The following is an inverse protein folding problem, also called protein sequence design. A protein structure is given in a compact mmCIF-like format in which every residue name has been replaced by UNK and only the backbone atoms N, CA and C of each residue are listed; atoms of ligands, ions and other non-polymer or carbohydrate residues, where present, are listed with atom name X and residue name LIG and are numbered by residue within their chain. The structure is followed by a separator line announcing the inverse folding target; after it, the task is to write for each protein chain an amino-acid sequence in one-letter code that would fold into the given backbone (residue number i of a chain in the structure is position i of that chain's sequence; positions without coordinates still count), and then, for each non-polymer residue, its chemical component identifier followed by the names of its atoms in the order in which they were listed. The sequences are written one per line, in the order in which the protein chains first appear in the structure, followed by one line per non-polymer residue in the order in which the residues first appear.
data_IF_282506971994
#
_entry.id   IF_282506971994
#
_cell.length_a   1.000
_cell.length_b   1.000
_cell.length_c   1.000
_cell.angle_alpha   90.00
_cell.angle_beta   90.00
_cell.angle_gamma   90.00
#
_symmetry.space_group_name_H-M   'P 1'
#
loop_
_entity.id
_entity.type
_entity.pdbx_description
1 polymer ?
#
# COMPACT_ATOMS: atom_id res chain seq x y z
N UNK A 1 40.41 -22.31 80.47
CA UNK A 1 38.80 -22.30 80.34
C UNK A 1 38.70 -20.77 80.03
N UNK A 2 37.36 -20.84 79.40
CA UNK A 2 36.97 -19.87 79.08
C UNK A 2 37.20 -18.56 78.27
N UNK A 3 36.41 -19.53 77.03
CA UNK A 3 35.56 -18.74 75.79
C UNK A 3 36.13 -17.43 74.68
N UNK A 4 36.73 -17.73 73.65
CA UNK A 4 36.85 -17.08 72.66
C UNK A 4 35.52 -16.44 72.40
N UNK A 5 34.64 -15.02 72.61
CA UNK A 5 33.45 -15.10 71.20
C UNK A 5 33.87 -15.01 69.79
N UNK A 6 32.34 -16.04 69.36
CA UNK A 6 32.84 -16.14 67.83
C UNK A 6 31.44 -15.02 67.73
N UNK A 7 31.66 -13.98 67.25
CA UNK A 7 30.46 -13.22 66.51
C UNK A 7 29.98 -14.00 65.15
N UNK A 8 28.10 -14.22 65.09
CA UNK A 8 27.65 -14.97 64.44
C UNK A 8 27.57 -13.88 63.06
N UNK A 9 28.35 -14.20 62.28
CA UNK A 9 28.08 -13.63 60.99
C UNK A 9 27.03 -14.28 60.11
N UNK A 10 25.85 -14.21 60.12
CA UNK A 10 24.47 -14.44 59.04
C UNK A 10 24.69 -14.04 57.56
N UNK A 11 24.77 -14.82 56.62
CA UNK A 11 25.10 -14.56 55.22
C UNK A 11 23.86 -13.98 55.02
N UNK A 12 24.35 -12.74 54.57
CA UNK A 12 23.27 -11.28 53.91
C UNK A 12 22.18 -12.11 52.69
N UNK A 13 21.35 -11.97 52.95
CA UNK A 13 20.37 -12.68 51.88
C UNK A 13 20.33 -11.32 50.95
N UNK A 14 20.66 -11.33 49.48
CA UNK A 14 20.43 -10.61 48.42
C UNK A 14 19.03 -9.91 48.25
N UNK A 15 18.89 -9.47 48.99
CA UNK A 15 17.60 -8.70 48.92
C UNK A 15 17.41 -7.96 47.60
N UNK A 16 16.45 -8.39 47.11
CA UNK A 16 16.19 -8.30 45.13
C UNK A 16 15.45 -6.84 45.35
N UNK A 17 15.96 -5.80 44.43
CA UNK A 17 15.65 -4.33 44.03
C UNK A 17 13.95 -4.49 44.21
N UNK A 18 13.21 -3.81 44.84
CA UNK A 18 12.12 -3.52 44.75
C UNK A 18 11.33 -3.38 42.91
N UNK A 19 11.03 -3.96 42.08
CA UNK A 19 10.64 -3.22 41.47
C UNK A 19 10.20 -1.72 40.95
N UNK A 20 10.22 -0.91 39.78
CA UNK A 20 10.08 0.34 40.23
C UNK A 20 8.78 0.85 39.31
N UNK A 21 7.37 1.74 39.50
CA UNK A 21 6.09 1.44 39.08
C UNK A 21 6.25 1.48 37.61
N UNK A 22 7.02 1.66 36.84
CA UNK A 22 7.57 1.68 35.57
C UNK A 22 7.73 0.29 34.76
N UNK A 23 8.46 -0.56 36.02
CA UNK A 23 8.42 -1.93 35.76
C UNK A 23 7.14 -2.76 35.87
N UNK A 24 6.91 -2.55 37.11
CA UNK A 24 5.29 -2.85 37.21
C UNK A 24 4.45 -2.89 36.33
N UNK A 25 4.23 -1.88 35.45
CA UNK A 25 3.43 -1.49 34.64
C UNK A 25 3.55 -2.13 32.65
N UNK A 26 5.01 -2.30 32.84
CA UNK A 26 5.23 -3.14 31.64
C UNK A 26 5.41 -4.39 31.75
N UNK A 27 5.25 -5.24 32.86
CA UNK A 27 5.46 -6.11 33.34
C UNK A 27 3.93 -6.27 33.10
N UNK A 28 3.13 -6.02 33.61
CA UNK A 28 1.16 -6.53 33.44
C UNK A 28 1.45 -6.15 32.43
N UNK A 29 1.57 -5.08 31.88
CA UNK A 29 1.17 -5.12 30.33
C UNK A 29 1.47 -6.63 29.54
N UNK A 30 2.47 -7.36 29.79
CA UNK A 30 3.32 -8.15 29.19
C UNK A 30 2.01 -9.56 29.97
N UNK A 31 2.30 -9.55 30.69
CA UNK A 31 1.31 -10.50 31.16
C UNK A 31 -0.48 -10.61 31.35
N UNK A 32 -0.65 -9.47 30.74
CA UNK A 32 -2.20 -9.10 30.26
C UNK A 32 -1.98 -9.82 29.05
N UNK A 33 -0.75 -9.40 28.12
CA UNK A 33 -1.30 -9.78 26.53
C UNK A 33 -0.76 -10.71 27.14
N UNK A 34 0.09 -11.67 27.64
CA UNK A 34 0.00 -13.50 27.63
C UNK A 34 -1.09 -13.80 28.03
N UNK A 35 -1.87 -13.27 28.90
CA UNK A 35 -3.25 -14.24 29.39
C UNK A 35 -3.98 -13.95 28.31
N UNK A 36 -4.42 -12.67 27.74
CA UNK A 36 -5.50 -12.80 26.39
C UNK A 36 -4.46 -13.47 25.42
N UNK A 37 -3.35 -14.10 25.23
CA UNK A 37 -2.79 -15.35 24.23
C UNK A 37 -3.29 -16.38 24.30
N UNK A 38 -3.62 -16.69 25.09
CA UNK A 38 -4.51 -18.29 26.04
C UNK A 38 -5.84 -18.47 25.21
N UNK A 39 -6.67 -16.96 25.21
CA UNK A 39 -8.70 -17.05 25.00
C UNK A 39 -8.92 -16.55 23.71
N UNK A 40 -7.99 -15.67 23.41
CA UNK A 40 -8.55 -15.27 21.63
C UNK A 40 -7.44 -15.93 21.08
N UNK A 41 -7.58 -16.25 19.45
CA UNK A 41 -6.71 -16.83 18.23
C UNK A 41 -5.68 -15.73 18.24
N UNK A 42 -4.32 -15.16 19.26
CA UNK A 42 -4.27 -14.08 18.96
C UNK A 42 -2.73 -14.34 17.95
N UNK A 43 -2.49 -15.86 17.85
CA UNK A 43 -1.79 -15.97 16.73
C UNK A 43 -1.82 -15.30 15.37
N UNK A 44 -3.09 -15.77 15.33
CA UNK A 44 -3.88 -15.46 13.84
C UNK A 44 -3.78 -14.01 13.78
N UNK A 45 -4.03 -13.33 14.63
CA UNK A 45 -4.62 -12.10 14.98
C UNK A 45 -2.79 -11.20 14.52
N UNK A 46 -2.18 -11.53 15.44
CA UNK A 46 -0.16 -11.40 15.17
C UNK A 46 0.04 -11.38 13.48
N UNK A 47 -0.30 -12.46 13.14
CA UNK A 47 0.06 -12.57 11.61
C UNK A 47 -0.36 -11.64 10.80
N UNK A 48 -2.49 -11.16 10.51
CA UNK A 48 -2.96 -10.33 10.38
C UNK A 48 -2.25 -8.71 10.73
N UNK A 49 -1.55 -8.80 11.98
CA UNK A 49 -1.23 -7.38 12.07
C UNK A 49 0.66 -7.40 11.32
N UNK A 50 1.02 -8.31 11.21
CA UNK A 50 2.58 -8.65 10.21
C UNK A 50 2.01 -8.21 9.17
N UNK A 51 0.91 -8.88 8.68
CA UNK A 51 0.78 -8.39 6.94
C UNK A 51 0.20 -7.08 6.52
N UNK A 52 -0.61 -6.47 7.71
CA UNK A 52 -1.00 -4.97 7.44
C UNK A 52 0.23 -4.46 7.64
N UNK A 53 1.00 -4.36 8.32
CA UNK A 53 2.30 -3.75 8.46
C UNK A 53 3.64 -3.83 7.36
N UNK A 54 3.38 -5.24 6.62
CA UNK A 54 4.20 -5.30 4.99
C UNK A 54 3.46 -4.55 4.06
N UNK A 55 1.98 -4.63 4.30
CA UNK A 55 1.37 -3.63 2.90
C UNK A 55 1.53 -2.38 3.17
N UNK A 56 1.31 -2.06 4.41
CA UNK A 56 1.63 -0.47 4.87
C UNK A 56 3.58 0.42 4.60
N UNK A 57 4.29 -0.79 4.33
CA UNK A 57 5.67 -0.54 3.93
C UNK A 57 6.07 -0.75 2.53
N UNK A 58 5.25 -1.57 1.75
CA UNK A 58 4.85 -1.75 0.30
C UNK A 58 4.45 -0.54 -0.16
N UNK A 59 3.37 -0.33 0.08
CA UNK A 59 2.56 1.26 0.20
C UNK A 59 3.40 2.24 -0.13
N UNK A 60 4.55 2.79 1.31
CA UNK A 60 4.97 3.63 0.98
C UNK A 60 6.17 3.50 0.24
N UNK A 61 6.89 2.52 0.00
CA UNK A 61 8.15 2.43 -0.82
C UNK A 61 7.59 2.50 -2.69
N UNK A 62 6.15 1.95 -2.99
CA UNK A 62 5.68 2.67 -4.02
C UNK A 62 5.27 3.73 -4.37
N UNK A 63 4.57 4.46 -3.37
CA UNK A 63 4.69 5.72 -3.14
C UNK A 63 5.67 6.77 -3.62
N UNK A 64 6.89 6.74 -3.09
CA UNK A 64 7.73 7.21 -3.44
C UNK A 64 8.44 7.23 -4.09
N UNK A 65 8.36 5.71 -4.75
CA UNK A 65 9.34 5.30 -5.99
C UNK A 65 8.64 5.94 -7.47
N UNK A 66 6.93 5.83 -7.50
CA UNK A 66 6.03 6.72 -8.54
C UNK A 66 5.59 7.82 -8.09
N UNK A 67 5.29 8.09 -7.28
CA UNK A 67 4.61 9.93 -7.30
C UNK A 67 5.64 10.52 -8.13
N UNK A 68 6.68 10.85 -8.09
CA UNK A 68 7.66 11.33 -8.47
C UNK A 68 7.73 11.74 -10.26
N UNK A 69 7.81 10.32 -10.70
CA UNK A 69 7.70 9.91 -12.08
C UNK A 69 6.31 10.29 -12.57
N UNK A 70 5.22 10.15 -12.15
CA UNK A 70 3.82 10.32 -12.23
C UNK A 70 3.65 11.73 -12.45
N UNK A 71 4.00 12.53 -11.60
CA UNK A 71 4.33 14.19 -11.71
C UNK A 71 4.75 14.63 -13.09
N UNK A 72 5.90 14.30 -13.40
CA UNK A 72 6.63 14.72 -14.25
C UNK A 72 5.84 14.36 -15.57
N UNK A 73 5.25 12.80 -16.22
CA UNK A 73 4.55 12.27 -16.93
C UNK A 73 2.97 12.73 -17.35
N UNK A 74 3.08 13.18 -16.24
CA UNK A 74 1.35 14.02 -16.11
C UNK A 74 1.13 15.43 -16.47
N UNK A 75 2.40 16.01 -16.28
CA UNK A 75 2.53 17.41 -16.91
C UNK A 75 3.03 17.46 -18.14
N UNK A 76 3.88 16.54 -19.07
CA UNK A 76 4.24 16.17 -19.90
C UNK A 76 3.26 16.10 -21.05
N UNK A 77 2.11 15.03 -20.57
CA UNK A 77 1.45 14.54 -21.34
C UNK A 77 0.23 15.73 -21.49
N UNK A 78 -0.07 16.31 -20.51
CA UNK A 78 -1.11 17.61 -20.48
C UNK A 78 -0.92 19.03 -21.31
N UNK A 79 0.59 19.44 -21.75
CA UNK A 79 1.31 20.30 -22.35
C UNK A 79 1.00 19.51 -23.91
N UNK A 80 1.29 18.65 -24.52
CA UNK A 80 1.16 17.83 -25.79
C UNK A 80 -0.30 18.12 -25.91
N UNK A 81 -1.18 17.88 -25.02
CA UNK A 81 -2.65 17.67 -24.99
C UNK A 81 -3.02 19.09 -25.76
N UNK A 82 -2.79 20.09 -24.90
CA UNK A 82 -2.98 21.88 -24.97
C UNK A 82 -2.80 22.18 -26.34
N UNK A 83 -1.12 21.77 -26.83
CA UNK A 83 -0.98 21.70 -27.92
C UNK A 83 -1.53 21.51 -29.40
N UNK A 84 -2.00 20.16 -29.42
CA UNK A 84 -2.92 19.41 -29.71
C UNK A 84 -4.12 20.58 -29.86
N UNK A 85 -5.34 20.47 -29.25
CA UNK A 85 -6.29 21.40 -28.46
C UNK A 85 -5.95 22.60 -29.41
N UNK A 86 -5.16 23.12 -29.17
CA UNK A 86 -4.87 24.51 -29.91
C UNK A 86 -4.28 24.59 -31.42
N UNK A 87 -3.85 23.48 -31.86
CA UNK A 87 -3.75 22.83 -33.48
C UNK A 87 -4.83 22.77 -33.73
N UNK A 88 -5.82 21.79 -33.55
CA UNK A 88 -7.29 21.41 -33.95
C UNK A 88 -7.92 22.88 -34.17
N UNK A 89 -7.89 23.34 -32.88
CA UNK A 89 -8.69 24.71 -32.58
C UNK A 89 -8.41 25.68 -34.40
N UNK A 90 -7.23 25.80 -34.16
CA UNK A 90 -6.81 26.81 -35.16
C UNK A 90 -6.99 26.16 -36.78
N UNK A 91 -7.18 24.94 -37.14
CA UNK A 91 -7.38 24.23 -38.48
C UNK A 91 -8.34 24.16 -38.43
N UNK A 92 -9.29 23.79 -37.34
CA UNK A 92 -11.19 24.49 -37.59
C UNK A 92 -11.39 25.80 -38.23
N UNK A 93 -10.85 26.73 -37.26
CA UNK A 93 -11.09 28.24 -37.72
C UNK A 93 -10.78 28.16 -39.37
N UNK A 94 -9.75 27.79 -39.60
CA UNK A 94 -8.87 28.09 -40.91
C UNK A 94 -9.75 27.29 -41.83
N UNK A 95 -10.47 26.57 -41.63
CA UNK A 95 -11.24 25.59 -42.27
C UNK A 95 -12.63 25.77 -42.55
N UNK A 96 -13.65 26.54 -41.36
CA UNK A 96 -14.79 26.50 -40.77
C UNK A 96 -15.40 27.40 -41.98
N UNK A 97 -15.43 28.34 -43.20
CA UNK A 97 -15.67 28.62 -44.57
C UNK A 97 -15.47 27.83 -45.87
N UNK A 98 -14.67 27.45 -45.80
CA UNK A 98 -14.27 26.21 -47.10
C UNK A 98 -14.79 24.58 -47.02
N UNK A 99 -15.15 24.01 -45.99
CA UNK A 99 -15.22 22.72 -45.95
C UNK A 99 -16.58 22.40 -45.52
N UNK A 100 -17.59 21.47 -46.36
CA UNK A 100 -18.72 20.72 -46.21
C UNK A 100 -18.41 20.30 -44.50
N UNK A 101 -19.94 20.30 -43.84
CA UNK A 101 -19.88 19.62 -42.47
C UNK A 101 -19.45 18.44 -42.40
N UNK A 102 -19.56 17.59 -43.38
CA UNK A 102 -19.09 16.16 -43.55
C UNK A 102 -17.98 15.80 -43.50
N UNK A 103 -17.10 16.54 -43.61
CA UNK A 103 -15.56 17.04 -44.25
C UNK A 103 -14.77 17.14 -42.68
N UNK A 104 -15.57 17.97 -41.88
CA UNK A 104 -15.17 18.98 -40.51
C UNK A 104 -15.29 17.84 -39.71
N UNK A 105 -16.40 16.70 -39.34
CA UNK A 105 -16.87 15.70 -38.80
C UNK A 105 -15.55 15.07 -39.03
N UNK A 106 -15.09 14.33 -39.99
CA UNK A 106 -13.60 13.76 -40.23
C UNK A 106 -12.79 14.14 -39.52
N UNK A 107 -12.78 15.26 -39.98
CA UNK A 107 -11.33 16.50 -39.14
C UNK A 107 -11.32 15.77 -37.93
N UNK A 108 -12.21 16.35 -36.90
CA UNK A 108 -12.63 16.42 -35.95
C UNK A 108 -12.62 15.08 -35.52
N UNK A 109 -13.06 14.49 -35.76
CA UNK A 109 -12.90 12.52 -35.78
C UNK A 109 -11.36 11.90 -35.50
N UNK A 110 -11.01 12.11 -36.85
CA UNK A 110 -9.22 12.36 -36.73
C UNK A 110 -8.35 12.69 -35.80
N UNK A 111 -8.33 14.12 -35.23
CA UNK A 111 -8.06 14.47 -34.53
C UNK A 111 -8.17 13.75 -32.66
N UNK A 112 -9.48 13.58 -32.81
CA UNK A 112 -10.04 12.71 -31.58
C UNK A 112 -9.32 11.49 -31.37
N UNK A 113 -9.05 10.60 -32.41
CA UNK A 113 -8.23 9.03 -32.04
C UNK A 113 -6.79 10.21 -31.80
N UNK A 114 -6.21 10.71 -32.93
CA UNK A 114 -4.79 11.26 -32.16
C UNK A 114 -4.81 11.54 -31.08
N UNK A 115 -5.94 11.99 -30.58
CA UNK A 115 -5.51 12.67 -28.80
C UNK A 115 -6.00 11.38 -27.90
N UNK A 116 -6.65 10.38 -28.47
CA UNK A 116 -6.74 9.37 -27.51
C UNK A 116 -5.56 8.57 -27.58
N UNK A 117 -5.08 8.52 -28.62
CA UNK A 117 -3.12 7.81 -29.31
C UNK A 117 -2.69 8.90 -28.21
N UNK A 118 -1.99 9.62 -28.25
CA UNK A 118 -1.60 10.66 -27.52
C UNK A 118 -1.78 10.87 -26.13
N UNK A 119 -2.92 10.31 -25.26
CA UNK A 119 -3.47 10.50 -24.56
C UNK A 119 -3.24 8.31 -23.81
N UNK A 120 -2.94 7.63 -24.83
CA UNK A 120 -2.21 6.62 -25.13
C UNK A 120 -2.20 5.76 -23.86
N UNK A 121 -2.78 4.80 -23.68
CA UNK A 121 -3.13 3.82 -22.62
C UNK A 121 -4.11 4.28 -21.49
N UNK A 122 -5.38 3.47 -21.60
CA UNK A 122 -6.48 3.46 -21.26
C UNK A 122 -6.51 3.23 -19.57
N UNK A 123 -6.96 4.51 -19.08
CA UNK A 123 -7.48 4.69 -17.66
C UNK A 123 -7.03 6.11 -16.69
N UNK A 124 -7.80 6.97 -16.75
CA UNK A 124 -8.29 8.32 -16.48
C UNK A 124 -7.05 9.22 -17.23
N UNK A 125 -8.62 9.96 -17.75
CA UNK A 125 -8.15 11.43 -18.62
C UNK A 125 -7.07 12.27 -18.22
N UNK A 126 -5.86 12.62 -18.82
CA UNK A 126 -4.69 13.62 -18.40
C UNK A 126 -5.25 15.21 -17.81
N UNK A 127 -6.33 14.99 -18.34
CA UNK A 127 -6.98 16.53 -18.23
C UNK A 127 -7.68 16.40 -16.70
N UNK A 128 -8.48 14.98 -16.46
CA UNK A 128 -8.98 14.60 -14.76
C UNK A 128 -7.94 14.49 -13.76
N UNK A 129 -6.90 14.38 -14.44
CA UNK A 129 -5.43 14.02 -13.33
C UNK A 129 -5.00 15.23 -13.19
N UNK A 130 -5.25 16.58 -14.20
CA UNK A 130 -4.10 18.13 -14.06
C UNK A 130 -5.12 18.81 -13.10
N UNK A 131 -6.26 18.66 -13.17
CA UNK A 131 -7.48 19.30 -12.38
C UNK A 131 -7.45 19.86 -11.34
N UNK A 132 -6.91 18.51 -10.87
CA UNK A 132 -6.98 18.53 -9.23
C UNK A 132 -6.10 17.46 -9.09
N UNK A 133 -4.35 17.87 -8.86
CA UNK A 133 -3.52 17.31 -9.04
C UNK A 133 -3.25 16.44 -7.35
N UNK A 134 -4.22 16.52 -6.51
CA UNK A 134 -4.00 16.70 -5.40
C UNK A 134 -4.88 15.35 -5.01
N UNK A 135 -5.74 15.06 -5.64
CA UNK A 135 -6.81 13.90 -5.66
C UNK A 135 -7.22 13.07 -6.82
N UNK A 136 -7.03 13.45 -7.85
CA UNK A 136 -6.52 12.68 -8.63
C UNK A 136 -5.58 11.89 -9.10
N UNK A 137 -4.25 11.64 -8.81
CA UNK A 137 -3.03 11.13 -9.00
C UNK A 137 -3.40 9.88 -8.67
N UNK A 138 -2.73 8.89 -9.50
CA UNK A 138 -3.06 7.94 -9.36
C UNK A 138 -2.23 7.03 -8.24
N UNK A 139 -1.04 7.85 -7.77
CA UNK A 139 -0.04 6.83 -6.83
C UNK A 139 -0.70 8.25 -5.59
N UNK A 140 -1.55 7.74 -4.64
CA UNK A 140 -1.59 8.44 -3.85
C UNK A 140 -1.39 7.34 -2.53
N UNK A 141 -1.61 7.55 -1.44
CA UNK A 141 -0.49 6.48 -0.47
C UNK A 141 -2.13 5.21 -0.28
N UNK A 142 -3.41 5.61 -0.49
CA UNK A 142 -4.34 4.53 0.11
C UNK A 142 -3.82 3.79 -1.50
N UNK A 143 -4.13 3.71 -2.70
CA UNK A 143 -4.35 3.47 -3.87
C UNK A 143 -2.73 2.48 -3.68
N UNK A 144 -1.94 3.32 -3.05
CA UNK A 144 -0.37 1.73 -2.85
C UNK A 144 -0.50 1.33 -1.90
N UNK A 145 -1.46 1.95 -0.64
CA UNK A 145 -1.79 0.41 -0.13
C UNK A 145 -2.78 -0.55 -0.87
N UNK A 146 -3.97 -0.47 -1.74
CA UNK A 146 -4.66 -1.43 -2.24
C UNK A 146 -3.70 -1.95 -3.33
N UNK A 147 -2.84 -1.34 -4.34
CA UNK A 147 -1.79 -2.08 -4.85
C UNK A 147 -1.13 -2.72 -4.44
N UNK A 148 -0.10 -2.65 -2.90
CA UNK A 148 0.50 -3.47 -2.63
C UNK A 148 -0.43 -4.78 -2.21
N UNK A 149 -2.21 -4.32 -1.68
CA UNK A 149 -2.36 -5.40 -1.63
C UNK A 149 -2.41 -6.89 -1.97
N UNK A 150 -2.91 -6.00 -3.21
CA UNK A 150 -3.30 -6.69 -4.57
C UNK A 150 -1.90 -7.37 -5.36
N UNK A 151 -0.83 -7.00 -5.00
CA UNK A 151 0.21 -7.92 -5.44
C UNK A 151 0.49 -8.88 -4.83
N UNK A 152 0.53 -9.30 -3.56
CA UNK A 152 0.53 -10.28 -2.64
C UNK A 152 -0.76 -11.17 -3.02
N UNK A 153 -1.86 -10.77 -2.85
CA UNK A 153 -3.56 -11.58 -3.17
C UNK A 153 -3.42 -12.04 -4.48
N UNK A 154 -2.11 -11.54 -5.72
CA UNK A 154 -2.51 -12.15 -7.07
C UNK A 154 -3.52 -11.57 -7.36
N UNK A 155 -4.79 -10.54 -7.35
CA UNK A 155 -5.85 -10.21 -7.67
C UNK A 155 -5.48 -9.50 -8.77
N UNK A 156 -4.69 -8.52 -9.17
CA UNK A 156 -3.85 -8.00 -9.87
C UNK A 156 -4.70 -7.57 -11.03
N UNK A 157 -5.76 -6.05 -10.15
CA UNK A 157 -6.90 -5.60 -11.28
C UNK A 157 -6.27 -4.53 -12.79
N UNK A 158 -4.87 -4.58 -12.41
CA UNK A 158 -4.55 -3.39 -13.90
C UNK A 158 -4.53 -2.09 -14.27
N UNK A 159 -5.72 -1.70 -13.18
CA UNK A 159 -6.02 -0.41 -13.01
C UNK A 159 -4.66 0.52 -12.98
N UNK A 160 -3.37 0.38 -11.78
CA UNK A 160 -2.56 0.95 -12.02
C UNK A 160 -1.73 0.07 -11.70
N UNK A 161 0.23 0.32 -12.31
CA UNK A 161 0.79 -0.39 -12.52
C UNK A 161 2.22 0.36 -12.56
N UNK A 162 3.37 0.09 -11.69
CA UNK A 162 4.71 0.56 -11.51
C UNK A 162 4.98 0.48 -13.14
N UNK A 163 5.33 2.42 -13.18
CA UNK A 163 5.82 2.91 -14.52
C UNK A 163 7.31 2.92 -14.57
N UNK A 164 7.55 2.64 -13.35
CA UNK A 164 9.48 3.19 -13.41
C UNK A 164 10.69 1.72 -13.42
N UNK A 165 11.03 1.77 -13.50
CA UNK A 165 12.09 0.45 -13.65
C UNK A 165 12.42 -0.16 -12.42
N UNK A 166 12.58 1.03 -11.19
CA UNK A 166 12.80 0.53 -9.83
C UNK A 166 11.45 0.16 -9.89
N UNK A 167 10.36 0.58 -9.84
CA UNK A 167 9.06 -0.03 -8.85
C UNK A 167 8.44 -1.20 -9.76
N UNK A 168 9.12 -1.71 -11.22
CA UNK A 168 9.33 -2.83 -11.26
C UNK A 168 9.66 -3.96 -10.65
N UNK A 169 11.18 -3.61 -10.80
CA UNK A 169 12.01 -4.60 -9.66
C UNK A 169 11.34 -4.60 -8.36
N UNK A 170 11.20 -4.08 -7.60
CA UNK A 170 10.64 -4.43 -6.43
C UNK A 170 8.98 -4.76 -6.41
N UNK A 171 7.94 -4.39 -7.47
CA UNK A 171 6.93 -5.70 -7.05
C UNK A 171 6.90 -6.86 -7.55
N UNK A 172 8.60 -7.27 -8.46
CA UNK A 172 9.01 -8.61 -8.63
C UNK A 172 9.33 -9.35 -7.40
N UNK A 173 10.44 -8.24 -6.77
CA UNK A 173 10.95 -8.83 -5.54
C UNK A 173 10.10 -9.33 -4.42
N UNK A 174 9.03 -8.19 -4.39
CA UNK A 174 7.98 -8.03 -3.31
C UNK A 174 7.18 -9.24 -3.68
N UNK A 175 6.36 -9.36 -4.78
CA UNK A 175 5.97 -10.65 -5.34
C UNK A 175 6.20 -11.59 -4.33
N UNK A 176 7.68 -12.23 -4.67
CA UNK A 176 8.56 -13.23 -4.62
C UNK A 176 8.41 -13.90 -3.28
N UNK A 177 8.50 -12.71 -2.30
CA UNK A 177 8.32 -12.79 -0.65
C UNK A 177 7.04 -12.90 -0.23
N UNK A 178 6.04 -12.39 -1.04
CA UNK A 178 4.59 -12.01 -0.09
C UNK A 178 3.77 -12.98 -0.34
N UNK A 179 3.97 -13.42 -1.67
CA UNK A 179 2.80 -14.48 -2.08
C UNK A 179 2.84 -15.67 -1.20
N UNK A 180 4.16 -16.83 -0.97
CA UNK A 180 4.24 -17.70 -0.13
C UNK A 180 3.50 -17.23 1.04
N UNK A 181 3.98 -16.37 1.50
CA UNK A 181 3.79 -15.93 3.25
C UNK A 181 2.19 -15.65 3.19
N UNK A 182 1.46 -14.98 2.21
CA UNK A 182 0.05 -15.33 2.08
C UNK A 182 -0.64 -16.34 2.04
N UNK A 183 0.09 -17.04 1.37
CA UNK A 183 -0.68 -18.30 1.02
C UNK A 183 -0.69 -19.08 2.45
N UNK A 184 0.27 -19.24 3.70
CA UNK A 184 0.60 -19.48 4.71
C UNK A 184 -0.68 -19.06 5.88
N UNK A 185 -0.84 -17.52 6.03
CA UNK A 185 -1.73 -16.70 6.50
C UNK A 185 -3.38 -17.08 5.69
N UNK A 186 -3.30 -17.19 4.31
CA UNK A 186 -4.75 -17.75 3.83
C UNK A 186 -4.82 -19.05 4.86
N UNK A 187 -4.21 -20.37 4.55
CA UNK A 187 -4.29 -21.21 5.34
C UNK A 187 -4.85 -21.53 6.80
N UNK A 188 -4.00 -21.02 7.71
CA UNK A 188 -4.11 -20.67 8.58
C UNK A 188 -5.19 -20.18 9.71
N UNK A 189 -6.02 -18.67 8.57
CA UNK A 189 -6.86 -18.52 8.44
C UNK A 189 -8.13 -19.10 8.59
N UNK A 190 -8.25 -20.09 7.04
CA UNK A 190 -9.27 -20.83 7.22
C UNK A 190 -9.36 -22.30 8.00
N UNK A 191 -8.07 -22.91 8.66
CA UNK A 191 -8.75 -23.56 10.14
C UNK A 191 -9.48 -23.29 10.98
N UNK A 192 -8.79 -21.80 11.34
CA UNK A 192 -9.39 -21.12 12.27
C UNK A 192 -11.06 -20.47 11.94
N UNK A 193 -11.24 -20.22 10.47
CA UNK A 193 -12.73 -19.80 10.33
C UNK A 193 -13.81 -21.24 10.33
N UNK A 194 -12.71 -22.58 9.68
CA UNK A 194 -13.60 -23.82 10.12
C UNK A 194 -13.80 -24.60 11.41
N UNK A 195 -12.74 -23.97 12.37
CA UNK A 195 -13.20 -24.57 13.54
C UNK A 195 -14.65 -23.68 14.77
N UNK A 196 -13.96 -22.15 13.97
CA UNK A 196 -14.94 -20.91 14.26
C UNK A 196 -17.03 -21.61 13.87
N UNK A 197 -17.04 -21.79 12.77
CA UNK A 197 -18.16 -22.47 12.25
C UNK A 197 -18.43 -23.54 12.88
N UNK A 198 -18.08 -24.98 12.80
CA UNK A 198 -18.05 -26.38 13.65
C UNK A 198 -18.34 -25.89 15.44
N UNK A 199 -18.20 -25.02 15.69
CA UNK A 199 -18.62 -24.33 17.31
C UNK A 199 -19.83 -23.55 17.19
N UNK A 200 -20.10 -23.06 16.41
CA UNK A 200 -21.16 -22.01 16.08
C UNK A 200 -22.66 -23.15 15.71
N UNK A 201 -22.49 -24.68 15.13
CA UNK A 201 -23.64 -25.36 14.59
C UNK A 201 -23.18 -26.02 15.38
N UNK A 202 -22.45 -26.55 16.42
CA UNK A 202 -22.28 -27.64 17.37
C UNK A 202 -22.77 -26.87 18.21
#
# INVERSE_FOLDING_TARGET
MIERQTSNLQPSVPVMPTPTSTERRFTNSFYWMSHLHKKIGLSHIILLTILAAYTMLGAVVFYYLETPHERVVVAERKEKLDDRIQKLADHLNAVADNKTEEELAEDVKAAYVEMLDVEGTYKWSTFYRSSDPENNYKWTYASSFFFAMNVYTTTGYGSIAPETRAGQWFVIIYGFIFVPVTLVVVRDLGQWGLLAVTRVYA
#
